data_IF_339997024070
#
_entry.id   IF_339997024070
#
_cell.length_a   1.000
_cell.length_b   1.000
_cell.length_c   1.000
_cell.angle_alpha   90.00
_cell.angle_beta   90.00
_cell.angle_gamma   90.00
#
_symmetry.space_group_name_H-M   'P 1'
#
loop_
_entity.id
_entity.type
_entity.pdbx_description
1 polymer ?
#
# COMPACT_ATOMS: atom_id res chain seq x y z
N UNK A 1 -10.94 22.03 -18.86
CA UNK A 1 -10.80 20.98 -18.18
C UNK A 1 -10.70 21.13 -16.80
N UNK A 2 -12.03 20.37 -16.07
CA UNK A 2 -12.88 20.59 -14.84
C UNK A 2 -12.70 19.18 -14.29
N UNK A 3 -13.02 18.69 -12.37
CA UNK A 3 -12.69 17.53 -12.11
C UNK A 3 -13.93 17.04 -11.94
N UNK A 4 -15.04 17.72 -13.09
CA UNK A 4 -16.32 17.54 -12.91
C UNK A 4 -16.88 16.02 -14.04
N UNK A 5 -16.05 16.78 -14.67
CA UNK A 5 -16.80 16.11 -16.16
C UNK A 5 -15.73 14.65 -16.51
N UNK A 6 -16.25 13.60 -16.06
CA UNK A 6 -15.17 12.09 -15.87
C UNK A 6 -16.10 11.10 -16.61
N UNK A 7 -15.47 10.51 -17.89
CA UNK A 7 -16.10 9.57 -18.95
C UNK A 7 -15.32 8.30 -18.26
N UNK A 8 -15.89 7.25 -18.07
CA UNK A 8 -15.37 5.99 -18.08
C UNK A 8 -14.68 5.24 -19.62
N UNK A 9 -13.23 5.04 -19.20
CA UNK A 9 -12.74 4.60 -20.45
C UNK A 9 -12.64 3.28 -20.78
N UNK A 10 -12.36 1.93 -19.84
CA UNK A 10 -12.36 1.15 -19.77
C UNK A 10 -12.92 0.36 -18.51
N UNK A 11 -13.24 -1.22 -18.20
CA UNK A 11 -13.24 -1.80 -17.58
C UNK A 11 -12.17 -3.07 -17.78
N UNK A 12 -10.81 -2.95 -16.77
CA UNK A 12 -9.71 -3.36 -17.01
C UNK A 12 -9.95 -4.87 -16.85
N UNK A 13 -9.49 -5.99 -17.25
CA UNK A 13 -9.53 -7.37 -17.23
C UNK A 13 -8.00 -7.40 -16.93
N UNK A 14 -7.90 -7.88 -15.93
CA UNK A 14 -6.69 -7.98 -14.86
C UNK A 14 -6.52 -9.93 -14.14
N UNK A 15 -6.05 -10.18 -13.46
CA UNK A 15 -5.61 -11.15 -12.93
C UNK A 15 -6.70 -11.94 -12.17
N UNK A 16 -7.72 -11.26 -11.81
CA UNK A 16 -8.95 -11.91 -11.00
C UNK A 16 -10.27 -10.84 -11.35
N UNK A 17 -11.03 -10.88 -10.98
CA UNK A 17 -12.55 -9.68 -10.85
C UNK A 17 -12.67 -9.16 -9.41
N UNK A 18 -11.23 -9.49 -8.66
CA UNK A 18 -11.54 -9.11 -7.14
C UNK A 18 -10.56 -8.23 -6.49
N UNK A 19 -10.25 -7.49 -7.73
CA UNK A 19 -8.71 -6.59 -7.73
C UNK A 19 -9.01 -4.87 -7.20
N UNK A 20 -8.03 -4.91 -6.47
CA UNK A 20 -8.43 -3.73 -5.58
C UNK A 20 -7.14 -2.96 -5.72
N UNK A 21 -6.92 -1.38 -5.25
CA UNK A 21 -5.87 -0.71 -4.58
C UNK A 21 -4.82 -0.71 -5.26
N UNK A 22 -5.26 0.14 -6.77
CA UNK A 22 -4.12 0.37 -7.62
C UNK A 22 -3.35 1.32 -7.36
N UNK A 23 -1.70 1.05 -7.61
CA UNK A 23 -0.75 1.82 -7.46
C UNK A 23 0.05 2.25 -8.89
N UNK A 24 -0.08 3.29 -9.27
CA UNK A 24 0.65 3.19 -11.08
C UNK A 24 1.97 4.20 -10.64
N UNK A 25 2.66 3.51 -11.97
CA UNK A 25 4.37 3.81 -12.01
C UNK A 25 4.16 3.99 -13.26
N UNK A 26 5.30 5.21 -13.65
CA UNK A 26 6.36 5.07 -15.26
C UNK A 26 7.49 4.30 -14.91
N UNK A 27 7.60 3.18 -15.12
CA UNK A 27 9.46 2.43 -15.08
C UNK A 27 10.03 3.07 -16.19
N UNK A 28 11.46 3.28 -15.87
CA UNK A 28 13.02 3.64 -16.10
C UNK A 28 12.72 4.18 -18.24
N UNK A 29 12.49 2.86 -18.65
CA UNK A 29 12.54 1.78 -20.24
C UNK A 29 11.00 2.67 -20.80
N UNK A 30 9.83 3.73 -20.18
CA UNK A 30 8.84 3.96 -20.59
C UNK A 30 7.27 3.72 -20.42
N UNK A 31 7.68 2.27 -19.75
CA UNK A 31 6.08 1.38 -19.96
C UNK A 31 5.67 1.96 -18.53
N UNK A 32 4.40 1.98 -18.49
CA UNK A 32 4.02 1.89 -17.32
C UNK A 32 3.50 0.48 -16.78
N UNK A 33 3.45 1.06 -15.24
CA UNK A 33 3.58 -0.02 -13.88
C UNK A 33 2.21 -0.24 -13.42
N UNK A 34 1.28 -0.69 -12.97
CA UNK A 34 0.26 -0.90 -12.02
C UNK A 34 0.77 -1.94 -11.28
N UNK A 35 0.70 -1.74 -9.75
CA UNK A 35 0.46 -2.60 -8.42
C UNK A 35 -0.87 -2.73 -8.03
N UNK A 36 -1.29 -3.72 -7.88
CA UNK A 36 -2.70 -3.99 -7.50
C UNK A 36 -2.65 -5.13 -6.47
N UNK A 37 -3.52 -4.91 -5.58
CA UNK A 37 -4.12 -6.51 -4.62
C UNK A 37 -4.90 -7.47 -5.31
N UNK A 38 -4.63 -8.92 -5.66
CA UNK A 38 -5.54 -9.64 -6.07
C UNK A 38 -6.26 -10.21 -4.54
N UNK A 39 -7.39 -10.11 -4.37
CA UNK A 39 -8.05 -10.87 -3.02
C UNK A 39 -8.51 -11.81 -3.35
N UNK A 40 -8.95 -12.94 -4.78
CA UNK A 40 -8.67 -13.61 -4.86
C UNK A 40 -7.48 -14.77 -5.27
N UNK A 41 -6.65 -14.04 -5.25
CA UNK A 41 -5.40 -14.88 -4.76
C UNK A 41 -4.85 -14.34 -3.61
N UNK A 42 -4.78 -15.16 -2.52
CA UNK A 42 -4.73 -14.78 -1.44
C UNK A 42 -4.25 -13.73 -0.66
N UNK A 43 -4.75 -12.28 -1.68
CA UNK A 43 -4.50 -10.82 -0.93
C UNK A 43 -2.93 -10.50 -1.30
N UNK A 44 -2.63 -10.95 -2.19
CA UNK A 44 -1.09 -10.78 -2.78
C UNK A 44 -1.21 -9.79 -3.77
N UNK A 45 0.11 -8.93 -3.96
CA UNK A 45 0.07 -7.93 -4.50
C UNK A 45 0.66 -8.57 -6.10
N UNK A 46 -0.13 -8.14 -7.31
CA UNK A 46 -0.20 -8.39 -8.54
C UNK A 46 0.46 -7.40 -9.43
N UNK A 47 1.27 -7.18 -10.88
CA UNK A 47 1.38 -6.34 -11.51
C UNK A 47 0.75 -6.67 -12.78
N UNK A 48 0.39 -5.47 -13.47
CA UNK A 48 0.10 -5.33 -14.87
C UNK A 48 1.10 -4.15 -15.43
N UNK A 49 1.21 -4.60 -16.80
CA UNK A 49 1.88 -3.18 -17.93
C UNK A 49 1.37 -3.14 -18.31
N UNK A 50 1.45 -0.95 -18.73
CA UNK A 50 0.96 -0.80 -20.09
C UNK A 50 1.95 0.03 -20.79
N UNK A 51 1.83 0.07 -22.16
CA UNK A 51 2.57 1.52 -23.18
C UNK A 51 1.71 2.17 -22.56
N UNK A 52 0.40 2.70 -22.90
CA UNK A 52 -0.57 3.59 -22.69
C UNK A 52 -1.48 3.95 -22.27
N UNK A 53 -1.62 3.50 -20.75
CA UNK A 53 -2.31 3.41 -19.68
C UNK A 53 -3.84 3.18 -19.69
N UNK A 54 -3.91 2.39 -21.15
CA UNK A 54 -5.43 2.09 -21.75
C UNK A 54 -5.22 0.57 -21.75
N UNK A 55 -4.20 0.19 -22.61
CA UNK A 55 -3.71 -1.65 -22.46
C UNK A 55 -3.08 -2.11 -21.94
N UNK A 56 -3.62 -2.99 -21.26
CA UNK A 56 -3.13 -3.56 -19.90
C UNK A 56 -2.45 -5.03 -19.82
N UNK A 57 -1.59 -5.78 -19.57
CA UNK A 57 -0.93 -6.55 -19.36
C UNK A 57 -0.52 -7.78 -18.33
N UNK A 58 -1.42 -8.09 -17.81
CA UNK A 58 -0.92 -8.46 -16.51
C UNK A 58 0.75 -9.69 -16.65
N UNK A 59 1.85 -8.96 -15.67
CA UNK A 59 3.06 -9.63 -15.50
C UNK A 59 3.06 -10.68 -14.19
N UNK A 60 1.84 -10.74 -13.19
CA UNK A 60 1.75 -11.66 -12.39
C UNK A 60 1.77 -11.00 -11.31
N UNK A 61 2.33 -12.30 -10.16
CA UNK A 61 2.53 -12.12 -8.49
C UNK A 61 3.65 -11.25 -8.72
N UNK A 62 4.10 -10.29 -7.63
CA UNK A 62 5.04 -9.62 -7.69
C UNK A 62 5.89 -9.39 -5.82
N UNK A 63 4.57 -9.64 -4.93
CA UNK A 63 4.77 -9.63 -3.39
C UNK A 63 3.86 -10.95 -3.21
N UNK A 64 4.14 -11.66 -2.22
CA UNK A 64 3.36 -13.34 -2.01
C UNK A 64 3.94 -13.67 -1.01
N UNK A 65 4.82 -12.94 -0.08
CA UNK A 65 4.95 -14.05 1.08
C UNK A 65 4.62 -13.62 2.39
N UNK A 66 3.23 -12.92 2.60
CA UNK A 66 2.02 -12.67 3.36
C UNK A 66 0.88 -12.16 2.59
N UNK A 67 -0.35 -12.12 3.05
CA UNK A 67 -1.21 -11.36 3.01
C UNK A 67 -1.25 -9.99 3.63
N UNK A 68 -1.64 -8.75 2.46
CA UNK A 68 -1.42 -7.79 2.67
C UNK A 68 -2.45 -6.91 1.71
N UNK A 69 -2.57 -5.39 2.08
CA UNK A 69 -3.53 -5.08 0.76
C UNK A 69 -2.77 -3.03 0.81
N UNK A 70 -3.07 -2.47 -0.28
CA UNK A 70 -3.04 -1.04 -0.37
C UNK A 70 -1.59 -0.52 -0.96
N UNK A 71 -1.02 -1.60 -1.79
CA UNK A 71 0.76 -1.59 -2.59
C UNK A 71 0.86 0.20 -2.82
N UNK A 72 1.44 0.73 -2.17
CA UNK A 72 1.93 2.39 -2.60
C UNK A 72 3.36 1.82 -3.01
N UNK A 73 3.80 2.47 -4.43
CA UNK A 73 4.78 2.27 -5.14
C UNK A 73 5.61 3.72 -5.10
N UNK A 74 7.14 3.65 -4.76
CA UNK A 74 7.79 5.12 -4.91
C UNK A 74 8.93 5.18 -5.37
N UNK A 75 9.72 6.37 -5.65
CA UNK A 75 11.25 6.10 -5.97
C UNK A 75 11.65 7.32 -4.95
N UNK A 76 13.04 6.70 -3.93
CA UNK A 76 13.75 7.73 -3.13
C UNK A 76 14.86 7.07 -2.82
N UNK A 77 15.59 8.09 -2.67
CA UNK A 77 17.19 7.81 -2.52
C UNK A 77 17.37 6.34 -3.77
N UNK A 78 17.64 6.93 -4.81
CA UNK A 78 17.82 5.87 -6.12
C UNK A 78 17.15 4.71 -5.84
N UNK A 79 16.61 4.30 -5.35
CA UNK A 79 15.70 3.22 -5.27
C UNK A 79 14.46 2.95 -5.63
N UNK A 80 13.46 2.14 -5.79
CA UNK A 80 12.28 1.77 -5.86
C UNK A 80 11.60 1.41 -4.47
N UNK A 81 10.47 1.51 -4.01
CA UNK A 81 10.21 1.06 -2.55
C UNK A 81 8.87 0.84 -3.17
N UNK A 82 7.91 -0.10 -1.98
CA UNK A 82 6.95 -0.43 -1.83
C UNK A 82 6.55 -0.04 -0.55
N UNK A 83 5.63 -0.03 0.01
CA UNK A 83 4.82 -0.14 1.07
C UNK A 83 3.65 -0.76 1.21
N UNK A 84 3.16 -1.76 1.89
CA UNK A 84 2.24 -2.62 2.00
C UNK A 84 1.29 -2.70 3.35
N UNK A 85 0.08 -2.63 3.40
CA UNK A 85 -0.70 -2.74 4.93
C UNK A 85 -0.60 -4.06 4.84
N UNK A 86 -0.08 -4.32 6.37
CA UNK A 86 -0.02 -6.22 6.87
C UNK A 86 -1.36 -6.36 7.82
N UNK A 87 -2.26 -5.11 8.14
CA UNK A 87 -2.78 -5.09 9.14
C UNK A 87 -2.54 -4.91 10.95
N UNK A 88 -1.09 -5.37 10.89
CA UNK A 88 -0.06 -4.98 11.47
C UNK A 88 1.19 -4.00 11.44
N UNK A 89 0.94 -3.14 11.36
CA UNK A 89 2.11 -2.18 10.55
C UNK A 89 1.76 -2.44 9.14
N UNK A 90 2.93 -2.00 8.68
CA UNK A 90 3.57 -1.40 7.12
C UNK A 90 4.60 -2.23 6.67
N UNK A 91 4.30 -3.13 5.24
CA UNK A 91 5.34 -3.85 4.76
C UNK A 91 6.06 -3.51 3.99
N UNK A 92 7.36 -3.47 3.96
CA UNK A 92 8.21 -2.54 3.41
C UNK A 92 9.02 -3.51 2.28
N UNK A 93 9.28 -3.03 1.16
CA UNK A 93 10.02 -3.80 0.27
C UNK A 93 10.87 -2.99 -0.59
N UNK A 94 12.08 -3.24 -0.83
CA UNK A 94 13.23 -2.06 -1.58
C UNK A 94 13.23 -3.30 -3.31
N UNK A 95 13.44 -2.19 -4.15
CA UNK A 95 14.29 -2.74 -5.52
C UNK A 95 14.99 -1.66 -6.14
N UNK A 96 15.79 -2.37 -6.87
CA UNK A 96 16.71 -1.68 -7.80
C UNK A 96 16.17 -1.41 -9.65
N UNK A 97 14.80 -2.61 -9.33
CA UNK A 97 14.22 -2.22 -11.10
C UNK A 97 12.97 -1.88 -11.09
N UNK A 98 12.20 -2.01 -9.95
CA UNK A 98 10.76 -2.00 -9.57
C UNK A 98 10.49 -3.92 -10.11
N UNK A 99 11.15 -4.73 -10.07
CA UNK A 99 10.61 -5.91 -10.83
C UNK A 99 10.87 -7.34 -9.59
N UNK A 100 12.52 -6.91 -8.99
CA UNK A 100 12.91 -7.71 -8.01
C UNK A 100 12.53 -6.90 -6.64
N UNK A 101 12.07 -7.43 -5.88
CA UNK A 101 11.78 -7.29 -4.36
C UNK A 101 12.47 -7.84 -3.27
N UNK A 102 12.96 -6.88 -2.56
CA UNK A 102 13.53 -7.89 -0.80
C UNK A 102 13.04 -6.63 0.13
N UNK A 103 12.39 -8.01 1.17
CA UNK A 103 11.82 -7.62 1.92
C UNK A 103 12.61 -6.66 3.26
N UNK A 104 12.03 -5.78 3.30
CA UNK A 104 12.53 -4.84 4.72
C UNK A 104 11.77 -5.38 5.88
N UNK A 105 12.33 -4.62 6.80
CA UNK A 105 11.74 -4.37 8.17
C UNK A 105 10.83 -3.53 8.26
N UNK A 106 9.43 -4.12 8.94
CA UNK A 106 8.11 -3.35 8.95
C UNK A 106 8.02 -2.12 9.90
N UNK A 107 7.63 -0.98 9.59
CA UNK A 107 7.55 -0.05 9.93
C UNK A 107 6.09 0.29 10.31
N UNK A 108 5.99 0.80 11.15
CA UNK A 108 4.90 1.86 12.15
C UNK A 108 3.88 0.38 12.28
N UNK A 109 5.01 -0.80 12.98
CA UNK A 109 4.23 -2.07 13.27
C UNK A 109 4.62 -1.63 15.25
N UNK A 110 4.73 -0.73 15.80
CA UNK A 110 4.56 -0.56 17.16
C UNK A 110 3.87 0.90 17.20
N UNK A 111 3.18 1.00 18.59
CA UNK A 111 2.29 2.43 18.86
C UNK A 111 3.14 3.27 18.59
N UNK A 112 2.83 4.11 18.50
CA UNK A 112 3.49 5.74 18.34
C UNK A 112 3.35 6.45 20.42
N UNK A 113 3.99 7.14 20.75
CA UNK A 113 3.48 7.57 21.73
C UNK A 113 2.37 8.98 22.35
N UNK A 114 2.23 9.48 21.09
CA UNK A 114 1.00 10.29 21.00
C UNK A 114 -0.27 9.83 20.86
N UNK A 115 -1.65 9.76 21.31
CA UNK A 115 -2.92 9.68 22.13
C UNK A 115 -3.51 8.69 20.67
N UNK A 116 -3.41 9.95 19.66
CA UNK A 116 -3.94 9.45 18.38
C UNK A 116 -3.07 8.29 17.26
N UNK A 117 -2.11 8.64 17.55
CA UNK A 117 -0.58 7.47 17.20
C UNK A 117 -0.67 6.73 18.00
N UNK A 118 -1.10 6.17 18.95
CA UNK A 118 -1.28 4.66 20.13
C UNK A 118 -1.61 3.40 19.14
N UNK A 119 -1.34 3.06 17.91
CA UNK A 119 -1.42 2.23 17.80
C UNK A 119 -0.96 1.44 16.08
N UNK A 120 -1.44 0.93 15.19
CA UNK A 120 -0.61 0.55 14.43
C UNK A 120 -0.67 1.73 13.25
N UNK A 121 0.04 1.69 12.92
CA UNK A 121 -0.10 2.22 11.24
C UNK A 121 -0.93 1.12 10.39
N UNK A 122 -1.85 1.57 9.11
CA UNK A 122 -2.74 1.24 8.04
C UNK A 122 -2.13 1.93 6.90
N UNK A 123 -2.66 2.00 5.71
CA UNK A 123 -2.59 2.28 4.28
C UNK A 123 -1.67 3.73 4.37
N UNK A 124 -0.62 3.73 3.72
CA UNK A 124 -0.02 4.70 3.29
C UNK A 124 -0.04 5.39 1.83
N UNK A 125 0.11 6.47 2.16
CA UNK A 125 0.70 7.32 0.78
C UNK A 125 1.99 7.83 0.87
N UNK A 126 3.25 7.69 -0.33
CA UNK A 126 4.56 8.71 0.12
C UNK A 126 4.63 9.43 -0.46
N UNK A 127 4.97 10.69 -0.16
CA UNK A 127 5.34 11.96 -1.15
C UNK A 127 6.36 12.17 -0.82
N UNK A 128 7.56 11.65 -2.13
CA UNK A 128 9.16 12.08 -2.17
C UNK A 128 9.54 12.88 -3.34
N UNK A 129 10.02 13.96 -2.41
CA UNK A 129 10.54 15.27 -2.96
C UNK A 129 12.36 15.37 -2.55
N UNK A 130 12.60 15.55 -3.77
CA UNK A 130 14.35 15.47 -3.81
C UNK A 130 14.77 14.87 -2.45
N UNK A 131 15.20 14.68 -1.51
CA UNK A 131 16.15 14.17 -0.81
C UNK A 131 15.37 13.96 0.62
N UNK A 132 13.76 14.17 0.22
CA UNK A 132 13.07 14.44 1.59
C UNK A 132 11.59 13.44 1.27
N UNK A 133 10.89 12.72 2.13
CA UNK A 133 9.66 12.30 1.70
C UNK A 133 8.92 12.32 3.01
N UNK A 134 7.64 12.51 2.93
CA UNK A 134 6.89 12.49 3.75
C UNK A 134 5.76 11.17 4.20
N UNK A 135 5.71 10.48 5.02
CA UNK A 135 4.62 9.13 4.55
C UNK A 135 2.85 9.68 5.13
N UNK A 136 2.03 10.02 4.70
CA UNK A 136 0.57 9.65 5.29
C UNK A 136 0.37 8.46 5.72
N UNK A 137 -0.16 8.36 6.59
CA UNK A 137 -0.88 6.88 7.12
C UNK A 137 -2.10 7.11 8.12
N UNK A 138 -2.55 6.20 8.20
CA UNK A 138 -4.05 6.50 9.55
C UNK A 138 -3.31 5.30 10.74
N UNK A 139 -4.61 5.71 11.27
CA UNK A 139 -4.92 4.53 12.85
C UNK A 139 -5.79 4.27 13.51
N UNK A 140 -5.91 3.10 13.81
CA UNK A 140 -7.51 3.22 14.57
C UNK A 140 -6.96 3.56 16.30
N UNK A 141 -6.91 4.38 16.85
CA UNK A 141 -6.36 4.51 18.68
C UNK A 141 -7.03 3.45 19.14
N UNK A 142 -8.75 3.01 19.05
CA UNK A 142 -9.27 2.14 20.02
C UNK A 142 -8.95 1.27 20.18
N UNK A 143 -7.54 0.54 19.09
CA UNK A 143 -6.80 -0.76 18.61
C UNK A 143 -5.88 -0.76 19.81
N UNK A 144 -5.36 0.34 20.43
CA UNK A 144 -4.31 -0.17 21.50
C UNK A 144 -4.10 -1.10 22.60
N UNK A 145 -5.09 -1.77 22.60
CA UNK A 145 -5.02 -2.64 23.86
C UNK A 145 -5.07 -3.84 23.27
N UNK A 146 -5.47 -4.16 21.58
CA UNK A 146 -5.15 -5.14 21.05
C UNK A 146 -3.80 -5.57 20.86
N UNK A 147 -3.23 -4.49 20.25
CA UNK A 147 -2.13 -4.88 19.66
C UNK A 147 -0.60 -4.69 21.00
N UNK A 148 -1.17 -5.12 22.66
CA UNK A 148 -0.51 -4.95 23.22
C UNK A 148 -0.27 -6.68 23.49
N UNK A 149 -1.21 -7.52 23.68
CA UNK A 149 -1.81 -8.79 24.09
C UNK A 149 -1.65 -10.09 23.04
N UNK A 150 -1.79 -9.58 22.01
CA UNK A 150 -2.33 -10.60 20.59
C UNK A 150 -1.72 -9.87 19.25
N UNK A 151 -1.42 -10.81 18.61
CA UNK A 151 -2.00 -10.37 16.97
C UNK A 151 -3.42 -11.15 16.47
N UNK A 152 -4.76 -9.55 16.82
CA UNK A 152 -5.89 -9.64 17.01
C UNK A 152 -6.49 -10.82 14.96
N UNK A 153 -7.08 -11.56 15.42
CA UNK A 153 -7.36 -12.53 14.05
C UNK A 153 -8.75 -11.20 13.48
N UNK A 154 -8.96 -10.93 12.63
CA UNK A 154 -10.48 -10.28 12.29
C UNK A 154 -11.45 -9.66 13.10
N UNK A 155 -11.79 -10.77 14.04
CA UNK A 155 -12.54 -10.86 15.16
C UNK A 155 -12.66 -10.25 16.20
N UNK A 156 -11.47 -9.57 16.52
CA UNK A 156 -10.82 -8.82 17.51
C UNK A 156 -10.81 -7.94 17.23
N UNK A 157 -10.93 -7.23 16.43
CA UNK A 157 -10.91 -5.49 15.58
C UNK A 157 -12.59 -5.11 16.24
N UNK A 158 -12.25 -4.00 16.66
CA UNK A 158 -13.33 -3.09 17.03
C UNK A 158 -14.35 -2.78 16.18
N UNK A 159 -15.73 -3.12 16.27
CA UNK A 159 -16.52 -2.90 15.45
C UNK A 159 -16.65 -1.62 14.36
N UNK A 160 -16.32 -1.62 13.23
CA UNK A 160 -16.74 -0.69 12.52
C UNK A 160 -16.85 1.08 12.72
N UNK A 161 -18.56 0.69 13.28
CA UNK A 161 -19.62 1.68 13.68
C UNK A 161 -18.58 2.48 14.70
N UNK A 162 -17.59 1.25 15.86
CA UNK A 162 -17.33 2.28 16.75
C UNK A 162 -15.54 3.02 16.44
N UNK A 163 -14.94 2.50 15.22
CA UNK A 163 -13.95 2.90 15.25
C UNK A 163 -13.81 4.13 14.65
N UNK A 164 -12.40 5.17 15.32
CA UNK A 164 -12.29 6.57 14.68
C UNK A 164 -11.02 5.88 14.13
N UNK A 165 -11.01 6.92 13.00
CA UNK A 165 -10.06 6.95 12.20
C UNK A 165 -8.79 8.33 12.64
N UNK A 166 -7.83 8.23 12.77
CA UNK A 166 -6.93 9.12 12.78
C UNK A 166 -5.71 9.56 11.48
N UNK A 167 -5.77 10.50 10.69
CA UNK A 167 -4.19 10.70 9.89
C UNK A 167 -3.30 11.29 10.52
N UNK A 168 -2.48 10.50 10.46
CA UNK A 168 -1.21 10.71 10.90
C UNK A 168 -0.01 11.22 9.40
N UNK A 169 1.15 11.99 9.58
CA UNK A 169 2.55 12.17 9.02
C UNK A 169 3.21 12.00 9.75
N UNK A 170 4.59 11.38 9.14
CA UNK A 170 5.79 11.40 9.19
C UNK A 170 6.79 11.54 8.66
N UNK A 171 8.28 11.74 8.69
CA UNK A 171 9.35 11.96 7.83
C UNK A 171 10.16 11.15 7.72
N UNK A 172 10.53 10.63 6.78
CA UNK A 172 11.52 9.21 6.49
C UNK A 172 12.91 10.01 6.18
N UNK A 173 13.58 9.32 7.30
CA UNK A 173 15.31 10.25 7.18
C UNK A 173 15.97 9.43 7.00
#
# INVERSE_FOLDING_TARGET
NNLWDWRLEAVLTLSSNRVIDACVARLPHGVWRMWYKDEANESHSYAADSPDLYHWTVVGPVITDCAHEGPNVFQFQGAWWMITDHWHGLGVYRSDDAEHWVRQEDILAQPGQRRDDAALGHHADVLAQGEQALIFYFTHPEERAAAAESRPGFEDMVPYARRRTSLQVARLV
#
